data_IF_886777301964
#
_entry.id   IF_886777301964
#
_cell.length_a   1.000
_cell.length_b   1.000
_cell.length_c   1.000
_cell.angle_alpha   90.00
_cell.angle_beta   90.00
_cell.angle_gamma   90.00
#
_symmetry.space_group_name_H-M   'P 1'
#
loop_
_entity.id
_entity.type
_entity.pdbx_description
1 polymer ?
#
# COMPACT_ATOMS: atom_id res chain seq x y z
N UNK A 1 11.76 0.07 -20.40
CA UNK A 1 11.04 0.52 -19.71
C UNK A 1 10.51 1.68 -19.77
N UNK A 2 9.42 2.34 -20.26
CA UNK A 2 8.65 3.74 -19.65
C UNK A 2 7.27 4.00 -18.97
N UNK A 3 7.85 4.38 -17.58
CA UNK A 3 6.47 3.88 -16.46
C UNK A 3 5.82 5.65 -16.68
N UNK A 4 4.60 5.16 -16.39
CA UNK A 4 3.64 5.94 -15.76
C UNK A 4 3.06 5.66 -14.74
N UNK A 5 3.75 6.34 -13.55
CA UNK A 5 3.07 6.79 -12.65
C UNK A 5 2.00 7.23 -11.77
N UNK A 6 0.96 6.44 -11.49
CA UNK A 6 -0.53 7.14 -11.32
C UNK A 6 -1.44 6.52 -10.21
N UNK A 7 -2.36 6.89 -9.73
CA UNK A 7 -2.83 6.17 -8.70
C UNK A 7 -3.24 4.90 -8.70
N UNK A 8 -3.52 3.66 -8.06
CA UNK A 8 -3.79 2.46 -8.80
C UNK A 8 -5.10 2.33 -9.38
N UNK A 9 -6.48 3.52 -9.30
CA UNK A 9 -7.34 3.53 -10.07
C UNK A 9 -6.95 4.02 -11.57
N UNK A 10 -6.57 4.83 -11.61
CA UNK A 10 -5.83 5.17 -12.85
C UNK A 10 -4.92 4.01 -14.06
N UNK A 11 -4.27 3.73 -12.87
CA UNK A 11 -3.21 2.54 -13.91
C UNK A 11 -4.23 1.29 -14.43
N UNK A 12 -5.15 0.72 -13.06
CA UNK A 12 -6.06 -0.07 -13.71
C UNK A 12 -6.70 0.34 -15.04
N UNK A 13 -7.21 1.75 -15.01
CA UNK A 13 -8.27 2.15 -16.19
C UNK A 13 -7.42 2.30 -17.50
N UNK A 14 -6.04 2.01 -17.43
CA UNK A 14 -5.29 2.25 -18.63
C UNK A 14 -5.26 1.23 -19.23
N UNK A 15 -5.04 0.26 -18.23
CA UNK A 15 -5.07 -1.22 -18.49
C UNK A 15 -6.51 -1.93 -19.29
N UNK A 16 -7.49 -1.87 -18.79
CA UNK A 16 -8.80 -1.82 -19.35
C UNK A 16 -8.79 -0.91 -20.22
N UNK A 17 -8.14 0.00 -21.29
CA UNK A 17 -8.57 0.28 -22.36
C UNK A 17 -6.59 -0.02 -23.16
N UNK A 18 -6.06 -0.96 -22.97
CA UNK A 18 -4.95 -1.46 -23.61
C UNK A 18 -3.79 0.14 -23.54
N UNK A 19 -4.11 1.02 -22.90
CA UNK A 19 -2.84 2.39 -22.81
C UNK A 19 -1.79 1.75 -22.39
N UNK A 20 -1.42 0.66 -21.77
CA UNK A 20 -0.55 0.32 -20.90
C UNK A 20 -0.37 -1.73 -21.56
N UNK A 21 1.26 -2.00 -21.73
CA UNK A 21 1.43 -2.83 -22.20
C UNK A 21 1.53 -3.75 -20.48
N UNK A 22 1.84 -3.22 -19.51
CA UNK A 22 1.71 -3.96 -18.07
C UNK A 22 1.87 -3.50 -17.28
N UNK A 23 1.04 -3.82 -16.29
CA UNK A 23 0.73 -3.01 -15.14
C UNK A 23 1.44 -3.61 -13.80
N UNK A 24 2.03 -2.65 -12.67
CA UNK A 24 2.47 -3.25 -11.99
C UNK A 24 1.62 -2.45 -10.50
N UNK A 25 0.83 -3.22 -9.91
CA UNK A 25 -0.19 -2.29 -8.97
C UNK A 25 -0.50 -2.85 -7.72
N UNK A 26 -1.19 -3.10 -6.63
CA UNK A 26 -1.21 -2.81 -5.37
C UNK A 26 -2.60 -2.95 -4.43
N UNK A 27 -3.39 -3.33 -5.58
CA UNK A 27 -5.40 -3.46 -5.26
C UNK A 27 -6.13 -4.89 -5.60
N UNK A 28 -5.63 -5.87 -5.06
CA UNK A 28 -5.90 -7.50 -5.22
C UNK A 28 -6.99 -7.30 -5.76
N UNK A 29 -7.82 -6.81 -5.24
CA UNK A 29 -9.63 -7.25 -5.12
C UNK A 29 -9.60 -6.14 -6.46
N UNK A 30 -9.29 -5.49 -6.86
CA UNK A 30 -9.33 -4.39 -8.15
C UNK A 30 -8.81 -5.20 -9.27
N UNK A 31 -7.37 -5.62 -9.04
CA UNK A 31 -6.96 -6.20 -10.03
C UNK A 31 -7.64 -7.42 -10.26
N UNK A 32 -7.96 -8.66 -9.49
CA UNK A 32 -8.96 -9.94 -9.65
C UNK A 32 -10.37 -9.41 -11.09
N UNK A 33 -10.69 -8.30 -10.75
CA UNK A 33 -11.38 -7.98 -11.87
C UNK A 33 -11.15 -8.47 -13.35
N UNK A 34 -9.97 -7.43 -13.41
CA UNK A 34 -9.19 -7.62 -14.35
C UNK A 34 -8.73 -9.08 -15.29
N UNK A 35 -8.47 -9.48 -14.15
CA UNK A 35 -8.16 -11.24 -14.34
C UNK A 35 -9.55 -11.67 -14.93
N UNK A 36 -9.98 -11.48 -14.25
CA UNK A 36 -11.55 -12.44 -14.11
C UNK A 36 -12.36 -11.87 -15.51
N UNK A 37 -12.01 -10.64 -16.28
CA UNK A 37 -12.36 -9.95 -17.25
C UNK A 37 -11.52 -10.71 -18.63
N UNK A 38 -10.44 -11.55 -18.41
CA UNK A 38 -9.60 -11.57 -19.33
C UNK A 38 -8.76 -10.23 -20.00
N UNK A 39 -9.16 -9.16 -19.17
CA UNK A 39 -8.08 -7.69 -19.87
C UNK A 39 -6.53 -8.21 -19.02
N UNK A 40 -6.10 -8.78 -18.00
CA UNK A 40 -4.69 -9.21 -17.73
C UNK A 40 -4.58 -10.41 -17.89
N UNK A 41 -3.58 -10.95 -18.05
CA UNK A 41 -2.71 -12.34 -17.59
C UNK A 41 -1.57 -12.18 -17.26
N UNK A 42 -0.93 -13.10 -17.21
CA UNK A 42 0.14 -13.65 -16.56
C UNK A 42 0.15 -12.59 -15.44
N UNK A 43 -0.64 -12.80 -14.37
CA UNK A 43 -1.18 -12.68 -13.18
C UNK A 43 -0.05 -12.79 -11.56
N UNK A 44 1.21 -12.27 -11.39
CA UNK A 44 1.94 -12.29 -10.77
C UNK A 44 2.51 -11.91 -8.91
N UNK A 45 2.49 -12.58 -7.72
CA UNK A 45 2.88 -12.16 -6.61
C UNK A 45 4.47 -11.72 -6.74
N UNK A 46 4.48 -10.59 -6.54
CA UNK A 46 6.35 -10.18 -6.78
C UNK A 46 6.75 -9.50 -5.12
N UNK A 47 6.10 -9.17 -4.30
CA UNK A 47 6.64 -8.36 -3.26
C UNK A 47 5.47 -7.58 -2.70
N UNK A 48 5.77 -7.62 -0.92
CA UNK A 48 4.71 -6.78 -0.41
C UNK A 48 5.55 -5.73 0.43
N UNK A 49 4.94 -4.69 0.98
CA UNK A 49 5.59 -4.03 1.99
C UNK A 49 4.31 -4.04 3.04
N UNK A 50 4.36 -2.65 3.65
CA UNK A 50 3.45 -2.52 5.05
C UNK A 50 3.08 -1.45 5.02
N UNK A 51 1.79 -1.31 5.52
CA UNK A 51 1.17 0.02 6.70
C UNK A 51 1.46 0.10 8.03
N UNK A 52 1.23 1.09 8.87
CA UNK A 52 1.98 1.15 10.18
C UNK A 52 1.17 2.38 10.58
N UNK A 53 1.18 2.06 11.63
CA UNK A 53 -0.20 3.33 12.80
C UNK A 53 1.23 4.33 13.22
N UNK A 54 1.35 5.42 13.02
CA UNK A 54 2.25 6.29 13.46
C UNK A 54 1.08 7.49 14.52
N UNK A 55 2.31 7.98 15.01
CA UNK A 55 1.62 8.75 16.21
C UNK A 55 2.08 9.06 17.08
N UNK A 56 2.12 10.21 17.81
CA UNK A 56 2.89 11.20 18.79
C UNK A 56 3.53 9.88 19.78
N UNK A 57 4.58 10.16 20.78
CA UNK A 57 5.46 9.19 21.67
C UNK A 57 4.29 9.10 22.89
N UNK A 58 3.41 9.93 22.82
CA UNK A 58 2.96 10.02 24.43
C UNK A 58 1.29 9.01 24.19
N UNK A 59 0.71 8.90 23.14
CA UNK A 59 0.04 7.50 22.66
C UNK A 59 -1.29 7.28 23.90
N UNK A 60 -2.11 8.74 23.31
CA UNK A 60 -3.32 9.13 24.20
C UNK A 60 -3.94 7.73 23.80
N UNK A 61 -3.84 7.80 22.78
CA UNK A 61 -5.01 6.38 22.49
C UNK A 61 -4.51 5.03 22.66
N UNK A 62 -3.36 4.93 23.57
CA UNK A 62 -3.14 3.86 24.22
C UNK A 62 -2.78 2.29 23.32
N UNK A 63 -1.92 2.95 21.99
CA UNK A 63 -2.39 1.89 20.79
C UNK A 63 -1.17 0.98 20.87
N UNK A 64 0.22 1.51 21.59
CA UNK A 64 1.31 0.95 21.34
C UNK A 64 1.44 -0.55 21.54
N UNK A 65 2.22 -0.94 20.61
CA UNK A 65 2.69 -2.53 20.57
C UNK A 65 1.20 -3.26 20.51
N UNK A 66 0.18 -2.69 20.13
CA UNK A 66 -0.95 -3.58 19.91
C UNK A 66 -0.53 -4.15 18.18
N UNK A 67 -0.59 -5.24 18.15
CA UNK A 67 -0.69 -6.19 16.55
C UNK A 67 -1.91 -6.69 15.90
N UNK A 68 -3.41 -6.44 16.79
CA UNK A 68 -4.30 -6.26 15.86
C UNK A 68 -5.22 -5.03 15.63
N UNK A 69 -4.92 -4.54 13.90
CA UNK A 69 -5.24 -3.26 14.01
C UNK A 69 -6.51 -2.95 14.14
N UNK A 70 -7.35 -3.96 14.53
CA UNK A 70 -8.84 -3.53 14.36
C UNK A 70 -9.24 -3.35 15.92
N UNK A 71 -8.59 -3.74 16.93
CA UNK A 71 -8.06 -2.95 17.92
C UNK A 71 -7.59 -1.66 18.61
N UNK A 72 -6.23 -1.30 16.98
CA UNK A 72 -6.05 -0.15 17.14
C UNK A 72 -6.98 1.09 17.10
N UNK A 73 -7.82 0.61 15.87
CA UNK A 73 -8.59 1.88 15.02
C UNK A 73 -10.04 2.00 16.00
N UNK A 74 -10.34 1.18 16.72
CA UNK A 74 -11.44 0.28 17.92
C UNK A 74 -10.77 1.89 18.94
N UNK A 75 -9.89 1.66 19.62
CA UNK A 75 -9.09 2.40 20.72
C UNK A 75 -8.68 4.05 19.93
N UNK A 76 -8.45 4.12 19.03
CA UNK A 76 -8.40 5.97 18.55
C UNK A 76 -9.72 6.36 18.40
N UNK A 77 -10.89 5.99 17.52
CA UNK A 77 -12.00 5.90 17.45
C UNK A 77 -13.00 6.25 19.06
N UNK A 78 -12.76 5.52 20.22
CA UNK A 78 -13.06 5.46 21.34
C UNK A 78 -12.79 6.36 22.28
N UNK A 79 -11.66 6.72 22.23
CA UNK A 79 -11.21 7.69 22.56
C UNK A 79 -11.01 9.41 21.60
N UNK A 80 -11.92 9.45 20.47
CA UNK A 80 -11.81 10.38 19.57
C UNK A 80 -10.06 11.15 19.43
N UNK A 81 -9.44 10.37 19.62
CA UNK A 81 -7.66 10.73 19.44
C UNK A 81 -7.97 11.02 17.43
N UNK A 82 -7.47 12.41 17.78
CA UNK A 82 -7.38 13.00 16.66
C UNK A 82 -6.24 12.05 15.22
N UNK A 83 -7.14 11.93 14.42
CA UNK A 83 -6.92 10.91 12.99
C UNK A 83 -6.05 11.32 11.91
N UNK A 84 -5.49 12.00 11.01
CA UNK A 84 -5.45 12.33 10.18
C UNK A 84 -5.48 11.29 9.02
N UNK A 85 -6.29 10.95 8.13
CA UNK A 85 -6.61 10.93 6.80
C UNK A 85 -6.16 11.15 5.55
N UNK A 86 -5.55 10.45 4.48
CA UNK A 86 -5.37 11.17 3.31
C UNK A 86 -6.13 12.13 2.42
N UNK A 87 -7.47 11.47 2.48
CA UNK A 87 -8.45 11.84 1.75
C UNK A 87 -8.94 12.08 0.68
N UNK A 88 -7.54 11.79 -0.26
CA UNK A 88 -7.21 11.79 -1.45
C UNK A 88 -7.61 10.92 -2.70
N UNK A 89 -8.54 9.92 -2.20
CA UNK A 89 -8.66 8.06 -3.00
C UNK A 89 -7.50 7.20 -3.54
N UNK A 90 -6.35 7.31 -3.13
CA UNK A 90 -5.15 7.47 -3.21
C UNK A 90 -5.26 5.79 -2.93
N UNK A 91 -4.53 4.67 -2.64
CA UNK A 91 -4.14 3.45 -2.16
C UNK A 91 -4.33 3.38 -0.68
N UNK A 92 -3.09 4.32 -0.45
CA UNK A 92 -3.55 4.20 1.41
C UNK A 92 -4.99 4.82 1.84
N UNK A 93 -5.42 5.58 1.19
CA UNK A 93 -7.22 5.92 1.69
C UNK A 93 -7.96 4.86 1.53
N UNK A 94 -7.62 3.73 0.61
CA UNK A 94 -8.63 3.04 0.08
C UNK A 94 -8.33 1.97 1.35
N UNK A 95 -6.76 1.81 1.60
CA UNK A 95 -6.47 0.93 2.80
C UNK A 95 -6.98 1.40 4.27
N UNK A 96 -7.04 2.64 4.51
CA UNK A 96 -7.37 3.22 5.53
C UNK A 96 -8.99 3.14 5.93
N UNK A 97 -9.39 3.51 4.83
CA UNK A 97 -11.19 3.01 4.82
C UNK A 97 -11.61 1.30 4.97
N UNK A 98 -10.86 0.75 4.35
CA UNK A 98 -10.55 -0.87 4.84
C UNK A 98 -11.10 -1.30 5.89
N UNK A 99 -10.17 -0.65 6.21
CA UNK A 99 -10.07 -0.83 7.93
C UNK A 99 -10.77 -0.44 8.90
N UNK A 100 -11.43 1.00 8.84
CA UNK A 100 -12.56 1.55 9.36
C UNK A 100 -13.87 0.52 9.15
N UNK A 101 -13.60 -0.28 8.15
CA UNK A 101 -15.03 -0.57 7.66
C UNK A 101 -14.96 -2.01 8.27
N UNK A 102 -13.34 -2.34 8.12
CA UNK A 102 -13.22 -3.98 9.10
C UNK A 102 -13.58 -3.74 11.30
N UNK A 103 -13.75 -2.41 11.45
CA UNK A 103 -14.24 -2.45 12.33
C UNK A 103 -15.82 -2.04 12.63
N UNK A 104 -16.26 -2.14 11.87
CA UNK A 104 -18.07 -1.61 11.59
C UNK A 104 -18.08 0.10 11.92
N UNK A 105 -16.50 0.82 11.52
CA UNK A 105 -16.80 2.50 12.79
C UNK A 105 -16.41 2.72 11.10
N UNK A 106 -17.55 4.28 10.75
CA UNK A 106 -17.73 5.11 10.02
C UNK A 106 -16.82 6.17 10.73
N UNK A 107 -15.71 6.75 10.24
CA UNK A 107 -14.91 7.63 11.27
C UNK A 107 -16.06 9.16 10.67
N UNK A 108 -16.14 10.06 11.59
CA UNK A 108 -16.53 11.28 11.75
C UNK A 108 -16.68 11.74 13.19
N UNK A 109 -17.05 13.01 12.95
CA UNK A 109 -16.54 14.25 13.69
C UNK A 109 -15.11 14.75 13.37
N UNK A 110 -14.81 15.79 14.97
CA UNK A 110 -13.53 16.56 14.96
C UNK A 110 -12.07 15.73 15.05
N UNK A 111 -12.05 14.76 15.33
CA UNK A 111 -10.95 13.58 15.62
C UNK A 111 -10.70 13.07 14.37
N UNK A 112 -11.68 12.97 13.28
CA UNK A 112 -11.17 12.38 12.10
C UNK A 112 -11.00 13.34 10.40
N UNK A 113 -9.95 13.84 10.57
CA UNK A 113 -9.45 14.53 9.79
C UNK A 113 -9.11 14.25 8.34
N UNK A 114 -10.05 14.85 7.08
CA UNK A 114 -9.37 15.05 5.93
C UNK A 114 -8.07 16.02 5.58
N UNK A 115 -7.08 15.00 5.13
CA UNK A 115 -5.99 16.44 4.55
C UNK A 115 -6.31 16.72 3.31
N UNK A 116 -6.55 15.37 2.29
CA UNK A 116 -6.94 15.90 0.36
C UNK A 116 -5.59 16.07 0.14
N UNK A 117 -4.49 15.22 0.82
CA UNK A 117 -2.77 15.59 0.62
C UNK A 117 -1.71 14.27 -0.16
N UNK A 118 -1.09 14.30 -0.41
CA UNK A 118 -0.35 13.29 -0.30
C UNK A 118 0.14 13.14 1.10
N UNK A 119 0.86 11.61 1.36
CA UNK A 119 1.50 11.11 2.50
C UNK A 119 2.23 11.62 3.20
N UNK A 120 3.36 12.32 2.33
CA UNK A 120 4.57 13.23 2.89
C UNK A 120 3.97 14.23 3.72
N UNK A 121 2.90 15.11 3.15
CA UNK A 121 2.21 16.47 3.61
C UNK A 121 1.18 15.72 4.91
N UNK A 122 0.69 14.84 4.60
CA UNK A 122 0.16 13.59 6.28
C UNK A 122 0.57 13.47 6.76
N UNK A 123 1.57 13.58 6.90
CA UNK A 123 2.62 12.85 7.99
C UNK A 123 3.27 14.48 8.81
N UNK A 124 3.40 15.42 7.60
CA UNK A 124 3.92 16.28 8.34
C UNK A 124 2.58 17.20 8.82
N UNK A 125 1.28 17.47 8.60
CA UNK A 125 0.25 17.18 9.64
C UNK A 125 0.06 16.14 10.64
N UNK A 126 0.12 15.53 10.52
CA UNK A 126 -0.04 13.97 11.70
C UNK A 126 1.00 14.79 12.77
N UNK A 127 2.39 14.94 12.36
CA UNK A 127 3.38 15.47 13.54
C UNK A 127 3.06 16.89 13.80
N UNK A 128 2.30 17.89 13.00
CA UNK A 128 2.16 19.20 13.48
C UNK A 128 0.93 19.22 14.75
N UNK A 129 0.21 18.39 14.28
CA UNK A 129 -1.44 18.08 15.36
C UNK A 129 -1.09 17.15 16.36
N UNK A 130 -0.12 16.44 16.56
CA UNK A 130 0.80 15.42 17.34
C UNK A 130 -0.61 14.25 16.96
N UNK A 131 -0.85 13.87 16.10
CA UNK A 131 -2.03 12.83 16.20
C UNK A 131 -1.69 11.30 15.13
N UNK A 132 -2.48 10.64 15.33
CA UNK A 132 -2.20 9.21 14.33
C UNK A 132 -2.60 9.37 12.56
N UNK A 133 -2.20 8.56 12.21
CA UNK A 133 -2.66 8.49 11.01
C UNK A 133 -1.82 6.77 10.35
N UNK A 134 -2.61 6.83 9.32
CA UNK A 134 -1.71 5.32 8.72
C UNK A 134 -0.92 5.52 7.53
N UNK A 135 0.05 5.09 7.31
CA UNK A 135 1.30 5.43 6.29
C UNK A 135 1.85 4.37 5.68
N UNK A 136 2.38 4.06 4.48
CA UNK A 136 3.78 3.04 4.14
C UNK A 136 4.57 3.42 5.08
N UNK A 137 5.67 2.06 5.06
CA UNK A 137 6.47 2.40 5.95
C UNK A 137 7.62 2.98 5.15
N UNK A 138 7.98 2.81 3.99
CA UNK A 138 8.83 3.87 2.86
C UNK A 138 8.83 4.70 3.37
N UNK A 139 7.73 5.58 3.33
CA UNK A 139 7.45 7.24 2.90
C UNK A 139 7.52 7.19 4.34
N UNK A 140 6.86 6.84 5.85
CA UNK A 140 7.53 7.10 7.10
C UNK A 140 9.38 7.05 7.23
N UNK A 141 10.09 6.10 7.02
CA UNK A 141 11.18 6.29 6.80
C UNK A 141 12.10 7.29 6.58
N UNK A 142 11.63 7.31 5.22
CA UNK A 142 12.09 8.19 4.51
C UNK A 142 11.78 10.68 5.27
N UNK A 143 11.37 10.00 5.86
CA UNK A 143 10.97 11.77 6.39
C UNK A 143 11.27 11.16 8.34
N UNK A 144 11.24 10.02 8.40
CA UNK A 144 11.27 10.12 10.30
C UNK A 144 11.94 11.01 11.16
N UNK A 145 13.25 11.51 10.85
CA UNK A 145 14.17 12.54 11.04
C UNK A 145 13.42 13.80 11.26
N UNK A 146 12.22 13.95 10.57
CA UNK A 146 11.54 15.70 11.21
C UNK A 146 10.54 15.22 11.26
N UNK A 147 9.73 14.28 11.56
CA UNK A 147 8.37 13.93 12.33
C UNK A 147 8.00 14.33 13.37
N UNK A 148 9.24 13.54 14.22
CA UNK A 148 8.65 13.55 15.72
C UNK A 148 7.37 12.69 16.39
N UNK A 149 7.37 11.54 15.16
CA UNK A 149 5.83 10.57 14.95
C UNK A 149 6.93 8.91 15.49
N UNK A 150 6.15 8.06 15.87
CA UNK A 150 6.69 6.64 16.42
C UNK A 150 5.68 5.79 15.30
N UNK A 151 6.72 4.59 15.48
CA UNK A 151 5.44 3.45 15.01
C UNK A 151 4.89 3.34 16.20
N UNK A 152 3.64 2.94 16.09
CA UNK A 152 2.96 2.61 17.52
C UNK A 152 2.39 1.18 17.63
N UNK A 153 1.76 0.89 16.25
CA UNK A 153 1.20 -0.20 15.65
C UNK A 153 1.84 -1.11 14.33
N UNK A 154 1.97 -2.17 14.34
CA UNK A 154 2.54 -2.72 13.15
C UNK A 154 2.17 -4.27 13.24
N UNK A 155 2.34 -4.73 11.94
CA UNK A 155 2.78 -6.47 11.73
C UNK A 155 1.45 -7.19 11.41
N UNK A 156 0.13 -6.55 11.79
CA UNK A 156 -0.88 -7.46 10.99
C UNK A 156 -1.17 -7.73 9.98
N UNK A 157 -1.63 -8.81 9.29
CA UNK A 157 -1.86 -8.90 8.08
C UNK A 157 -2.73 -8.37 7.50
N UNK A 158 -3.91 -7.32 7.83
CA UNK A 158 -4.61 -6.19 7.19
C UNK A 158 -3.90 -5.09 6.67
N UNK A 159 -2.12 -4.72 7.23
CA UNK A 159 -1.78 -3.60 6.71
C UNK A 159 -0.53 -4.27 5.48
N UNK A 160 -0.78 -5.50 5.38
CA UNK A 160 0.43 -6.18 3.92
C UNK A 160 -0.11 -4.89 3.18
N UNK A 161 0.75 -4.53 1.94
CA UNK A 161 0.11 -3.83 1.01
C UNK A 161 1.45 -4.50 -0.03
N UNK A 162 0.57 -5.33 -0.80
CA UNK A 162 0.32 -6.78 -1.60
C UNK A 162 0.93 -6.26 -2.69
N UNK A 163 1.81 -5.94 -3.96
CA UNK A 163 2.25 -5.80 -5.20
C UNK A 163 2.10 -7.24 -5.98
N UNK A 164 1.30 -6.90 -7.39
CA UNK A 164 1.36 -7.66 -8.14
C UNK A 164 1.65 -7.62 -9.78
N UNK A 165 2.36 -7.65 -10.31
CA UNK A 165 2.95 -7.34 -11.97
C UNK A 165 1.88 -8.24 -12.70
N UNK A 166 1.45 -7.80 -14.06
CA UNK A 166 0.40 -7.78 -14.58
C UNK A 166 0.54 -7.93 -16.35
N UNK A 167 0.48 -8.84 -16.96
CA UNK A 167 0.69 -7.98 -18.58
C UNK A 167 -0.93 -7.82 -19.16
N UNK A 168 -1.38 -6.59 -19.76
CA UNK A 168 -2.32 -6.21 -20.57
C UNK A 168 -2.41 -7.26 -21.63
N UNK A 169 -3.70 -8.31 -21.54
CA UNK A 169 -4.23 -8.83 -22.83
C UNK A 169 -3.89 -8.50 -24.22
N UNK A 170 -2.96 -9.02 -25.17
CA UNK A 170 -2.33 -8.84 -26.35
C UNK A 170 -3.47 -8.95 -27.71
N UNK A 171 -4.36 -10.40 -26.95
CA UNK A 171 -5.46 -10.79 -27.82
C UNK A 171 -6.36 -9.57 -27.56
N UNK A 172 -7.11 -8.81 -26.50
CA UNK A 172 -7.87 -7.59 -27.10
C UNK A 172 -7.39 -6.59 -27.10
N UNK A 173 -6.39 -6.03 -27.22
CA UNK A 173 -5.46 -4.83 -27.93
C UNK A 173 -4.14 -5.25 -28.27
N UNK A 174 -4.49 -4.76 -29.92
CA UNK A 174 -3.71 -5.13 -31.27
C UNK A 174 -2.37 -4.19 -30.89
N UNK A 175 -2.12 -3.35 -30.07
CA UNK A 175 -1.30 -2.30 -29.60
C UNK A 175 -0.52 -2.68 -28.27
N UNK A 176 -0.74 -3.31 -27.63
CA UNK A 176 0.26 -3.77 -26.28
C UNK A 176 1.23 -4.71 -27.13
N UNK A 177 2.39 -4.45 -26.52
CA UNK A 177 3.49 -5.37 -26.98
C UNK A 177 3.53 -6.60 -25.66
N UNK A 178 2.78 -7.89 -26.55
CA UNK A 178 2.54 -8.56 -25.13
C UNK A 178 3.97 -9.33 -24.83
N UNK A 179 5.05 -9.35 -25.57
CA UNK A 179 6.20 -9.79 -25.70
C UNK A 179 7.34 -9.43 -24.58
N UNK A 180 7.21 -8.06 -25.01
CA UNK A 180 8.17 -7.22 -24.18
C UNK A 180 7.18 -6.76 -22.42
N UNK A 181 5.78 -7.04 -22.69
CA UNK A 181 5.43 -7.06 -21.56
C UNK A 181 5.25 -8.63 -20.77
N UNK A 182 5.69 -9.67 -21.08
CA UNK A 182 6.34 -10.61 -20.79
C UNK A 182 7.33 -10.97 -20.12
N UNK A 183 8.33 -10.29 -21.06
CA UNK A 183 9.60 -10.18 -20.59
C UNK A 183 9.95 -9.38 -19.54
N UNK A 184 9.17 -8.39 -19.14
CA UNK A 184 8.93 -7.86 -17.94
C UNK A 184 8.54 -8.15 -16.50
N UNK A 185 7.61 -8.84 -16.67
CA UNK A 185 6.65 -9.56 -15.69
C UNK A 185 7.86 -11.09 -15.21
N UNK A 186 8.52 -11.44 -16.24
CA UNK A 186 9.35 -12.28 -16.28
C UNK A 186 10.91 -12.02 -15.42
N UNK A 187 11.31 -11.06 -16.00
CA UNK A 187 12.03 -9.75 -14.70
C UNK A 187 11.85 -10.35 -13.68
N UNK A 188 10.80 -9.64 -13.29
CA UNK A 188 10.12 -9.92 -11.81
C UNK A 188 10.43 -10.83 -10.87
N UNK A 189 10.37 -11.71 -11.20
CA UNK A 189 9.95 -12.78 -10.62
C UNK A 189 11.30 -13.69 -10.65
N UNK A 190 12.20 -13.42 -11.05
CA UNK A 190 13.79 -14.12 -10.67
C UNK A 190 14.34 -13.95 -9.53
N UNK A 191 15.04 -15.13 -9.37
CA UNK A 191 15.72 -14.79 -8.01
C UNK A 191 16.70 -13.80 -8.25
N UNK A 192 17.38 -13.35 -8.58
CA UNK A 192 18.34 -11.85 -9.04
C UNK A 192 17.50 -11.07 -8.68
N UNK A 193 16.71 -10.53 -9.10
CA UNK A 193 15.37 -9.29 -8.55
C UNK A 193 14.72 -9.91 -7.58
N UNK A 194 14.15 -10.91 -6.83
CA UNK A 194 14.12 -11.40 -5.61
C UNK A 194 14.64 -10.68 -4.75
N UNK A 195 16.06 -11.24 -4.96
CA UNK A 195 17.23 -10.89 -4.09
C UNK A 195 17.32 -8.98 -3.81
N UNK A 196 17.13 -8.52 -5.38
CA UNK A 196 17.23 -7.40 -5.08
C UNK A 196 16.44 -6.39 -4.34
N UNK A 197 15.25 -7.04 -3.94
CA UNK A 197 14.06 -5.89 -3.55
C UNK A 197 14.26 -6.61 -2.29
N UNK A 198 14.62 -7.75 -1.15
CA UNK A 198 15.03 -7.76 -0.40
C UNK A 198 16.32 -7.38 0.00
N UNK A 199 17.22 -6.32 -0.62
CA UNK A 199 18.27 -6.04 -0.19
C UNK A 199 18.23 -4.65 -0.32
N UNK A 200 16.89 -3.88 -0.91
CA UNK A 200 16.62 -2.65 -1.30
C UNK A 200 15.98 -1.99 0.30
N UNK A 201 17.05 -0.78 0.37
CA UNK A 201 17.04 0.22 1.46
C UNK A 201 17.26 0.23 2.86
N UNK A 202 17.92 -1.72 3.02
CA UNK A 202 18.53 -1.86 4.24
C UNK A 202 20.27 -0.88 4.27
N UNK A 203 21.02 -1.02 3.59
CA UNK A 203 22.21 0.38 3.44
C UNK A 203 21.55 1.39 4.28
N UNK A 204 20.49 2.53 3.76
CA UNK A 204 19.87 3.57 4.44
C UNK A 204 18.93 3.70 5.37
N UNK A 205 18.13 2.57 5.52
CA UNK A 205 17.32 2.42 6.59
C UNK A 205 17.18 1.53 7.77
N UNK A 206 18.35 0.62 7.45
CA UNK A 206 18.90 -0.34 8.59
C UNK A 206 18.03 -2.11 8.66
N UNK A 207 16.84 -1.37 7.77
CA UNK A 207 15.70 -2.54 7.18
C UNK A 207 15.49 -2.60 5.64
N UNK A 208 14.92 -3.95 5.39
CA UNK A 208 14.34 -3.75 3.97
C UNK A 208 13.25 -2.94 3.83
N UNK A 209 12.84 -2.39 2.80
CA UNK A 209 11.34 -1.68 2.14
C UNK A 209 10.37 -2.26 1.78
N UNK A 210 10.81 -3.65 1.14
CA UNK A 210 10.35 -4.28 0.17
C UNK A 210 10.96 -6.12 0.83
N UNK A 211 9.48 -6.60 0.82
CA UNK A 211 10.04 -8.38 1.46
C UNK A 211 9.53 -9.17 -0.17
N UNK A 212 10.40 -9.85 -0.53
CA UNK A 212 9.89 -10.49 -1.76
C UNK A 212 9.39 -11.34 -1.66
N UNK A 213 8.36 -12.06 -2.61
CA UNK A 213 7.01 -13.12 -2.52
C UNK A 213 6.50 -13.94 -3.90
N UNK A 214 7.68 -13.58 -5.20
CA UNK A 214 7.72 -14.18 -6.09
C UNK A 214 7.48 -16.02 -5.53
N UNK A 215 6.37 -16.93 -5.69
CA UNK A 215 6.62 -17.96 -6.26
C UNK A 215 6.04 -18.70 -4.63
N UNK A 216 5.44 -17.56 -3.89
CA UNK A 216 4.93 -18.18 -2.70
C UNK A 216 3.29 -18.17 -2.83
N UNK A 217 2.73 -19.15 -2.35
CA UNK A 217 1.04 -18.83 -2.33
C UNK A 217 0.31 -17.93 -1.47
N UNK A 218 -0.53 -17.09 -2.04
CA UNK A 218 -1.07 -15.56 -1.59
C UNK A 218 -1.86 -15.92 -0.42
N UNK A 219 -2.39 -17.51 -0.18
CA UNK A 219 -2.84 -18.06 1.02
C UNK A 219 -2.06 -17.76 1.65
N UNK A 220 -1.24 -17.98 2.08
CA UNK A 220 0.51 -17.27 3.13
C UNK A 220 0.29 -16.25 3.58
N UNK A 221 -0.40 -15.06 2.56
CA UNK A 221 -0.22 -13.91 3.08
C UNK A 221 -1.48 -13.42 3.11
N UNK A 222 -2.66 -13.89 3.18
CA UNK A 222 -3.95 -13.71 4.07
C UNK A 222 -4.79 -12.96 3.02
N UNK A 223 -4.16 -13.53 1.22
CA UNK A 223 -5.26 -12.94 0.35
C UNK A 223 -6.14 -14.06 -0.19
#
# INVERSE_FOLDING_TARGET
VKTIAVGTGKALVMGEQGEADVLLVHAPSSEKKLVDEGIVTNYQLIMHNDFIIVGPPEDPAGIRGKSDVKEVFQNIAEKEALFVSRGDDSGTHKKELSVWQACNIEPEGAWYQEAGAGMGDTLGIAAEKKCYTLTDRATYLALKENLGLDVLSEGDPLLLNIYHVMQVNEEKFDKVNGEGAKAFVDFWVTDETQNLIGEFGKDKYGEPLFFPDAGRDPAELGL
#
